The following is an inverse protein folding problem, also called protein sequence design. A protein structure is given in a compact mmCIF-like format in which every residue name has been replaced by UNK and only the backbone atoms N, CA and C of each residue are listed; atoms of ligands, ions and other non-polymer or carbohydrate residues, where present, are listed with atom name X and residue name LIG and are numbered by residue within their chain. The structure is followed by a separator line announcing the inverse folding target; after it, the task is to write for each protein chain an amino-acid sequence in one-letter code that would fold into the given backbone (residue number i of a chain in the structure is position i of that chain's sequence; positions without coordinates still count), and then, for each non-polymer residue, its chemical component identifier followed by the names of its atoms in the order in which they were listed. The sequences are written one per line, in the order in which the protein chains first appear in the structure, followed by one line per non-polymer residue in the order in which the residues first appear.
data_IF_986790983552
#
_entry.id   IF_986790983552
#
_cell.length_a   1.000
_cell.length_b   1.000
_cell.length_c   1.000
_cell.angle_alpha   90.00
_cell.angle_beta   90.00
_cell.angle_gamma   90.00
#
_symmetry.space_group_name_H-M   'P 1'
#
loop_
_entity.id
_entity.type
_entity.pdbx_description
1 polymer ?
#
# COMPACT_ATOMS: atom_id res chain seq x y z
N UNK A 1 -3.66 -10.97 -23.74
CA UNK A 1 -3.91 -9.89 -23.41
C UNK A 1 -2.67 -9.18 -23.33
N UNK A 2 -1.95 -8.69 -23.38
CA UNK A 2 -1.22 -7.22 -23.97
C UNK A 2 -1.07 -6.49 -22.16
N UNK A 3 -0.75 -6.59 -21.76
CA UNK A 3 -0.48 -5.94 -20.30
C UNK A 3 0.72 -4.54 -20.69
N UNK A 4 0.28 -3.59 -20.50
CA UNK A 4 0.92 -2.29 -21.06
C UNK A 4 2.07 -2.34 -19.58
N UNK A 5 3.29 -1.90 -19.90
CA UNK A 5 4.51 -1.76 -19.15
C UNK A 5 3.85 -0.75 -17.79
N UNK A 6 4.31 -0.84 -16.68
CA UNK A 6 4.13 0.37 -15.81
C UNK A 6 4.94 1.33 -16.52
N UNK A 7 4.04 2.53 -16.18
CA UNK A 7 4.41 3.99 -16.82
C UNK A 7 5.25 4.30 -15.34
N UNK A 8 5.03 4.15 -14.22
CA UNK A 8 5.41 4.67 -12.71
C UNK A 8 6.39 3.62 -12.03
N UNK A 9 7.50 3.96 -11.92
CA UNK A 9 8.18 3.18 -10.76
C UNK A 9 8.13 3.48 -9.61
N UNK A 10 7.51 2.49 -8.62
CA UNK A 10 7.08 2.64 -7.33
C UNK A 10 8.48 2.47 -6.33
N UNK A 11 8.95 3.15 -5.54
CA UNK A 11 9.64 2.38 -4.80
C UNK A 11 9.82 2.94 -2.86
N UNK A 12 10.12 1.78 -2.21
CA UNK A 12 10.09 1.53 -1.05
C UNK A 12 10.66 1.92 -0.65
N UNK A 13 10.72 2.68 0.68
CA UNK A 13 11.74 3.38 1.68
C UNK A 13 12.26 2.01 2.26
N UNK A 14 13.64 1.84 3.18
CA UNK A 14 14.06 1.01 3.76
C UNK A 14 13.20 0.59 5.31
N UNK A 15 12.31 1.83 5.72
CA UNK A 15 11.27 1.52 6.89
C UNK A 15 10.05 1.10 6.49
N UNK A 16 9.67 1.43 5.37
CA UNK A 16 8.65 0.67 4.92
C UNK A 16 8.87 -0.64 4.75
N UNK A 17 9.73 -1.35 4.26
CA UNK A 17 10.22 -2.45 4.03
C UNK A 17 10.39 -3.56 5.30
N UNK A 18 10.96 -2.71 6.65
CA UNK A 18 11.50 -3.67 8.10
C UNK A 18 10.04 -3.69 8.04
N UNK A 19 9.37 -2.63 8.86
CA UNK A 19 7.99 -2.56 9.07
C UNK A 19 6.79 -3.72 8.39
N UNK A 20 7.00 -3.83 7.36
CA UNK A 20 6.08 -4.69 6.22
C UNK A 20 6.58 -5.76 6.88
N UNK A 21 8.56 -6.52 7.15
CA UNK A 21 8.73 -7.88 7.29
C UNK A 21 8.08 -8.37 8.90
N UNK A 22 7.84 -6.83 9.68
CA UNK A 22 7.48 -7.37 11.04
C UNK A 22 6.06 -7.76 10.53
N UNK A 23 5.24 -6.75 9.87
CA UNK A 23 3.32 -7.33 10.08
C UNK A 23 3.79 -8.49 9.20
N UNK A 24 4.26 -8.96 8.41
CA UNK A 24 4.51 -10.01 7.75
C UNK A 24 4.32 -11.24 8.98
N UNK A 25 4.93 -11.48 9.74
CA UNK A 25 5.29 -12.45 10.55
C UNK A 25 3.57 -12.32 11.33
N UNK A 26 2.81 -11.30 11.43
CA UNK A 26 1.58 -11.54 12.72
C UNK A 26 0.63 -11.65 11.10
N UNK A 27 0.77 -10.93 10.50
CA UNK A 27 -0.53 -11.29 9.22
C UNK A 27 0.27 -11.77 7.71
N UNK A 28 0.39 -12.98 7.36
CA UNK A 28 0.57 -13.72 6.31
C UNK A 28 0.04 -13.84 5.26
N UNK A 29 -1.14 -12.59 4.76
CA UNK A 29 -1.47 -11.60 3.84
C UNK A 29 -1.18 -10.77 3.49
N UNK A 30 -0.44 -9.86 4.20
CA UNK A 30 -0.05 -8.51 4.27
C UNK A 30 0.40 -8.35 2.63
N UNK A 31 1.21 -9.30 2.40
CA UNK A 31 1.98 -8.94 0.88
C UNK A 31 0.82 -8.78 -0.23
N UNK A 32 0.08 -9.72 -0.18
CA UNK A 32 -1.33 -9.92 -0.42
C UNK A 32 -1.92 -9.01 -0.59
N UNK A 33 -2.56 -8.08 0.22
CA UNK A 33 -3.11 -7.00 0.94
C UNK A 33 -2.75 -5.96 0.20
N UNK A 34 -1.17 -5.45 0.05
CA UNK A 34 -0.66 -4.51 -0.49
C UNK A 34 -0.64 -4.72 -2.21
N UNK A 35 -0.10 -5.83 -2.82
CA UNK A 35 -0.23 -5.85 -3.78
C UNK A 35 -1.10 -5.05 -4.95
N UNK A 36 -2.58 -4.68 -4.53
CA UNK A 36 -3.04 -4.02 -5.56
C UNK A 36 -2.99 -2.55 -5.51
N UNK A 37 -2.62 -2.03 -4.54
CA UNK A 37 -1.80 -0.72 -4.20
C UNK A 37 -0.62 -0.61 -4.72
N UNK A 38 0.26 -1.46 -4.87
CA UNK A 38 1.34 -1.44 -5.70
C UNK A 38 1.01 -0.92 -7.81
N UNK A 39 0.06 -2.11 -8.01
CA UNK A 39 -0.28 -2.24 -9.41
C UNK A 39 -1.08 -0.76 -9.76
N UNK A 40 -2.00 -0.07 -8.31
CA UNK A 40 -2.86 0.84 -8.61
C UNK A 40 -1.55 1.95 -8.94
N UNK A 41 -0.35 2.48 -7.70
CA UNK A 41 0.55 3.48 -8.04
C UNK A 41 1.30 3.43 -9.43
N UNK A 42 2.04 1.87 -9.60
CA UNK A 42 2.16 1.79 -10.97
C UNK A 42 1.52 2.19 -12.23
N UNK A 43 0.35 2.08 -12.34
CA UNK A 43 -0.99 2.71 -12.88
C UNK A 43 -1.06 3.83 -13.09
N UNK A 44 -0.36 4.62 -11.93
CA UNK A 44 -0.79 6.02 -11.96
C UNK A 44 -1.68 7.01 -10.85
N UNK A 45 -2.77 5.74 -10.39
CA UNK A 45 -3.52 6.02 -9.38
C UNK A 45 -3.03 6.55 -8.16
N UNK A 46 -3.36 7.41 -7.53
CA UNK A 46 -2.97 8.30 -6.47
C UNK A 46 -3.85 7.67 -5.50
N UNK A 47 -3.88 6.62 -4.66
CA UNK A 47 -4.95 5.84 -3.95
C UNK A 47 -4.83 6.50 -2.12
N UNK A 48 -5.88 6.57 -1.81
CA UNK A 48 -5.59 7.61 -0.35
C UNK A 48 -6.21 8.82 -0.07
N UNK A 49 -5.82 9.44 0.88
CA UNK A 49 -6.14 10.64 1.16
C UNK A 49 -5.12 11.97 1.46
N UNK A 50 -5.02 12.55 0.85
CA UNK A 50 -4.06 13.90 0.96
C UNK A 50 -3.88 14.56 2.38
N UNK A 51 -3.05 14.43 2.52
CA UNK A 51 -3.04 14.89 4.20
C UNK A 51 -2.34 16.67 3.70
N UNK A 52 -3.29 17.02 4.29
CA UNK A 52 -2.95 18.83 4.17
C UNK A 52 -1.82 19.11 4.99
N UNK A 53 -1.56 20.51 5.02
CA UNK A 53 -0.36 21.32 6.06
C UNK A 53 0.96 20.27 6.09
N UNK A 54 1.56 19.74 5.18
CA UNK A 54 2.39 19.36 5.22
C UNK A 54 3.20 19.94 3.89
N UNK A 55 4.37 20.66 3.57
CA UNK A 55 4.84 21.21 2.58
C UNK A 55 5.26 20.35 1.58
N UNK A 56 5.12 19.17 1.45
CA UNK A 56 4.97 18.17 0.46
C UNK A 56 3.40 17.13 -0.03
N UNK A 57 3.70 16.90 -0.83
CA UNK A 57 2.40 16.33 -1.37
C UNK A 57 2.77 14.94 -0.75
N UNK A 58 1.61 14.28 0.20
CA UNK A 58 1.33 13.21 1.05
C UNK A 58 0.35 12.47 1.15
N UNK A 59 0.12 10.91 0.78
CA UNK A 59 -1.07 10.42 0.50
C UNK A 59 -0.90 9.39 1.04
N UNK A 60 -1.98 8.93 2.50
CA UNK A 60 -2.46 8.19 3.35
C UNK A 60 -3.48 7.24 2.61
N UNK A 61 -3.10 5.95 2.75
CA UNK A 61 -4.48 4.92 2.55
C UNK A 61 -4.35 4.04 3.90
N UNK A 62 -5.28 3.67 4.35
CA UNK A 62 -5.96 2.55 4.90
C UNK A 62 -6.09 1.10 4.32
N UNK A 63 -5.51 0.20 4.40
CA UNK A 63 -5.62 -0.84 3.86
C UNK A 63 -6.31 -2.32 4.66
N UNK A 64 -7.08 -2.43 3.91
CA UNK A 64 -8.17 -3.93 4.65
C UNK A 64 -7.17 -5.09 5.12
N UNK A 65 -6.78 -5.53 6.35
CA UNK A 65 -6.36 -6.77 6.40
C UNK A 65 -7.19 -7.92 6.56
N UNK A 66 -6.46 -8.80 5.16
CA UNK A 66 -7.50 -10.04 4.83
C UNK A 66 -7.34 -10.96 6.27
N UNK A 67 -6.19 -10.87 7.01
CA UNK A 67 -6.36 -11.83 8.25
C UNK A 67 -7.35 -11.23 9.32
N UNK A 68 -7.66 -10.63 9.09
CA UNK A 68 -8.37 -10.22 10.52
C UNK A 68 -10.04 -9.86 10.07
N UNK A 69 -11.42 -10.40 10.39
CA UNK A 69 -12.40 -10.12 10.05
C UNK A 69 -12.99 -9.21 10.50
N UNK A 70 -12.48 -8.17 10.52
CA UNK A 70 -12.67 -6.70 11.11
C UNK A 70 -13.06 -5.39 9.90
N UNK A 71 -12.87 -5.75 8.75
CA UNK A 71 -12.37 -5.02 7.57
C UNK A 71 -11.30 -3.83 7.74
N UNK A 72 -11.59 -2.80 7.15
CA UNK A 72 -11.09 -1.32 7.55
C UNK A 72 -10.62 -0.76 8.97
N UNK A 73 -11.63 -1.23 9.59
CA UNK A 73 -11.62 -1.13 11.40
C UNK A 73 -9.84 -1.66 11.97
N UNK A 74 -10.29 -3.06 11.51
CA UNK A 74 -8.66 -3.74 12.14
C UNK A 74 -7.53 -3.82 10.81
N UNK A 75 -7.41 -3.18 9.88
CA UNK A 75 -6.68 -2.41 8.59
C UNK A 75 -4.75 -1.74 9.55
N UNK A 76 -4.26 -1.91 8.64
CA UNK A 76 -2.40 -1.41 8.49
C UNK A 76 -3.59 -0.14 8.03
#
# INVERSE_FOLDING_TARGET
MQSEPPLIQVEATAKFKRNLRILAKKYQNISNDIQPIIEQLQSGELPGDKIPGVGYTIFKLRIKNSDVQKGKSGGY
#
